data_IF_313785347913
#
_entry.id   IF_313785347913
#
_cell.length_a   1.000
_cell.length_b   1.000
_cell.length_c   1.000
_cell.angle_alpha   90.00
_cell.angle_beta   90.00
_cell.angle_gamma   90.00
#
_symmetry.space_group_name_H-M   'P 1'
#
loop_
_entity.id
_entity.type
_entity.pdbx_description
1 polymer ?
#
# COMPACT_ATOMS: atom_id res chain seq x y z
N UNK A 1 17.69 26.96 16.57
CA UNK A 1 19.39 27.32 16.26
C UNK A 1 18.77 26.44 14.55
N UNK A 2 19.78 26.66 14.01
CA UNK A 2 20.00 25.98 12.59
C UNK A 2 20.41 24.58 12.67
N UNK A 3 20.44 23.91 13.44
CA UNK A 3 20.40 22.55 13.84
C UNK A 3 19.39 21.81 14.38
N UNK A 4 18.64 22.38 15.43
CA UNK A 4 17.71 21.98 16.07
C UNK A 4 15.96 22.56 15.82
N UNK A 5 15.17 22.41 15.96
CA UNK A 5 13.87 22.76 15.96
C UNK A 5 13.24 22.22 17.68
N UNK A 6 12.36 22.89 18.26
CA UNK A 6 11.89 22.81 19.11
C UNK A 6 10.28 22.91 19.06
N UNK A 7 9.24 22.75 19.74
CA UNK A 7 8.16 22.27 19.99
C UNK A 7 7.65 22.21 20.93
N UNK A 8 6.74 23.28 21.86
CA UNK A 8 6.55 24.06 22.65
C UNK A 8 4.73 23.33 23.18
N UNK A 9 4.07 23.27 23.62
CA UNK A 9 2.71 22.29 23.77
C UNK A 9 2.20 22.52 25.23
N UNK A 10 1.79 23.46 25.81
CA UNK A 10 1.70 23.38 27.47
C UNK A 10 2.82 23.80 28.26
N UNK A 11 2.74 23.59 29.03
CA UNK A 11 4.22 22.77 30.17
C UNK A 11 5.00 21.61 29.13
N UNK A 12 4.77 20.98 28.34
CA UNK A 12 5.76 20.12 27.59
C UNK A 12 6.95 20.82 26.28
N UNK A 13 8.16 20.59 26.23
CA UNK A 13 8.93 21.38 25.11
C UNK A 13 9.44 19.29 24.72
N UNK A 14 9.60 19.44 23.30
CA UNK A 14 10.10 18.43 22.46
C UNK A 14 11.29 19.33 21.66
N UNK A 15 12.31 18.99 21.58
CA UNK A 15 13.94 19.33 20.93
C UNK A 15 13.98 18.30 20.07
N UNK A 16 14.44 18.50 18.69
CA UNK A 16 14.58 17.56 17.60
C UNK A 16 15.70 18.30 17.12
N UNK A 17 16.29 17.03 16.58
CA UNK A 17 17.82 17.30 15.49
C UNK A 17 17.05 17.57 14.04
N UNK A 18 17.70 18.37 13.44
CA UNK A 18 17.10 18.49 12.04
C UNK A 18 18.29 17.97 11.26
N UNK A 19 17.34 16.88 10.52
CA UNK A 19 18.56 15.99 9.65
C UNK A 19 18.82 17.16 8.57
N UNK A 20 20.10 16.89 8.50
CA UNK A 20 21.02 17.79 7.30
C UNK A 20 21.02 16.85 5.54
N UNK A 21 20.35 17.86 4.96
CA UNK A 21 19.70 17.95 3.42
C UNK A 21 19.27 18.50 2.75
N UNK A 22 19.04 18.52 1.42
CA UNK A 22 17.81 18.99 1.02
C UNK A 22 16.27 18.16 0.57
N UNK A 23 15.52 18.34 1.38
CA UNK A 23 14.57 17.98 1.47
C UNK A 23 13.50 17.25 -0.12
N UNK A 24 13.78 15.89 -0.24
CA UNK A 24 13.23 15.49 -1.64
C UNK A 24 12.00 15.79 -2.13
N UNK A 25 11.98 16.05 -3.72
CA UNK A 25 10.64 16.31 -4.12
C UNK A 25 10.10 15.41 -4.24
N UNK A 26 9.17 15.16 -3.43
CA UNK A 26 7.98 14.21 -3.49
C UNK A 26 7.63 13.86 -4.18
N UNK A 27 6.90 14.96 -5.01
CA UNK A 27 6.09 15.33 -6.29
C UNK A 27 6.61 14.41 -7.26
N UNK A 28 8.02 13.88 -7.53
CA UNK A 28 8.33 13.41 -8.50
C UNK A 28 8.46 12.14 -8.30
N UNK A 29 8.11 11.51 -7.11
CA UNK A 29 8.05 10.45 -7.15
C UNK A 29 6.67 9.59 -6.96
N UNK A 30 5.82 10.40 -6.99
CA UNK A 30 4.24 10.15 -7.52
C UNK A 30 4.04 9.44 -9.17
N UNK A 31 3.60 8.66 -9.38
CA UNK A 31 3.92 7.63 -10.46
C UNK A 31 2.40 8.75 -11.38
N UNK A 32 2.54 9.15 -12.34
CA UNK A 32 1.48 9.97 -13.17
C UNK A 32 1.04 9.14 -13.77
N UNK A 33 1.38 7.89 -14.26
CA UNK A 33 1.15 7.04 -15.78
C UNK A 33 0.06 5.76 -15.40
N UNK A 34 -0.32 5.71 -13.99
CA UNK A 34 -1.15 4.58 -13.92
C UNK A 34 -2.61 4.11 -14.25
N UNK A 35 -2.03 3.36 -15.42
CA UNK A 35 -3.20 3.26 -16.23
C UNK A 35 -4.49 2.23 -15.52
N UNK A 36 -3.73 1.01 -15.10
CA UNK A 36 -4.90 0.09 -14.67
C UNK A 36 -5.30 0.20 -13.15
N UNK A 37 -6.92 0.03 -13.11
CA UNK A 37 -6.99 1.00 -12.00
C UNK A 37 -8.34 -0.28 -11.22
N UNK A 38 -7.88 -0.40 -9.78
CA UNK A 38 -8.34 -1.46 -8.93
C UNK A 38 -9.18 -0.35 -7.88
N UNK A 39 -10.69 -0.73 -7.89
CA UNK A 39 -11.63 -0.45 -7.24
C UNK A 39 -12.12 -1.31 -5.91
N UNK A 40 -12.10 -1.32 -4.53
CA UNK A 40 -12.21 -2.29 -3.65
C UNK A 40 -12.75 -1.69 -2.05
N UNK A 41 -13.69 -2.64 -1.58
CA UNK A 41 -13.95 -2.06 -0.40
C UNK A 41 -12.57 -2.65 0.23
N UNK A 42 -12.20 -0.70 1.38
CA UNK A 42 -11.12 -1.16 1.84
C UNK A 42 -10.88 -2.22 3.30
N UNK A 43 -11.88 -2.01 3.88
CA UNK A 43 -12.36 -3.88 5.13
C UNK A 43 -11.92 -4.65 4.42
N UNK A 44 -12.31 -5.13 3.14
CA UNK A 44 -12.30 -6.49 2.82
C UNK A 44 -10.82 -6.56 2.07
N UNK A 45 -10.25 -5.90 1.81
CA UNK A 45 -8.97 -6.07 0.93
C UNK A 45 -8.27 -6.45 2.21
N UNK A 46 -8.38 -5.42 4.03
CA UNK A 46 -7.47 -5.19 4.48
C UNK A 46 -7.63 -6.67 5.09
N UNK A 47 -8.34 -7.15 5.24
CA UNK A 47 -8.90 -8.77 6.18
C UNK A 47 -8.26 -9.57 5.21
N UNK A 48 -8.61 -9.47 3.89
CA UNK A 48 -7.91 -10.74 3.32
C UNK A 48 -6.41 -10.47 3.54
N UNK A 49 -5.73 -9.81 3.27
CA UNK A 49 -4.31 -9.42 3.17
C UNK A 49 -4.15 -9.82 4.66
N UNK A 50 -4.49 -9.66 5.71
CA UNK A 50 -4.11 -10.14 6.71
C UNK A 50 -4.01 -11.59 6.83
N UNK A 51 -5.45 -12.17 6.91
CA UNK A 51 -5.61 -13.99 6.58
C UNK A 51 -4.59 -14.27 5.60
N UNK A 52 -4.03 -14.31 4.73
CA UNK A 52 -3.35 -14.94 3.63
C UNK A 52 -1.96 -14.69 3.93
N UNK A 53 -1.64 -13.34 4.38
CA UNK A 53 -0.14 -13.41 5.12
C UNK A 53 0.14 -13.86 6.42
N UNK A 54 -0.53 -14.69 6.84
CA UNK A 54 -0.30 -15.71 7.98
C UNK A 54 0.61 -17.08 7.19
N UNK A 55 0.34 -17.00 5.81
CA UNK A 55 0.77 -18.38 5.12
C UNK A 55 2.15 -17.48 4.52
N UNK A 56 2.71 -16.27 4.88
CA UNK A 56 3.45 -15.42 4.18
C UNK A 56 5.41 -16.28 5.01
N UNK A 57 6.30 -16.39 3.66
CA UNK A 57 7.48 -16.81 4.41
C UNK A 57 7.82 -15.38 5.40
N UNK A 58 7.97 -15.54 6.44
CA UNK A 58 8.31 -14.37 7.60
C UNK A 58 9.53 -13.80 7.75
N UNK A 59 10.11 -14.04 6.90
CA UNK A 59 11.77 -13.28 6.16
C UNK A 59 10.97 -12.11 4.80
N UNK A 60 10.71 -12.69 4.44
CA UNK A 60 9.74 -11.90 3.39
C UNK A 60 9.01 -11.22 3.06
N UNK A 61 7.50 -11.46 3.58
CA UNK A 61 6.39 -11.04 3.78
C UNK A 61 5.89 -11.31 2.28
N UNK A 62 6.50 -11.50 1.42
CA UNK A 62 5.61 -11.68 0.38
C UNK A 62 4.14 -12.20 0.07
N UNK A 63 3.38 -11.18 -0.66
CA UNK A 63 2.02 -11.88 -1.12
C UNK A 63 1.87 -11.65 -2.27
N UNK A 64 1.12 -12.02 -3.50
CA UNK A 64 0.82 -12.12 -4.75
C UNK A 64 -0.35 -11.49 -4.94
N UNK A 65 -0.82 -10.70 -6.00
CA UNK A 65 -1.97 -9.86 -6.15
C UNK A 65 -1.95 -10.60 -7.69
N UNK A 66 -3.05 -11.62 -8.20
CA UNK A 66 -3.93 -11.49 -9.11
C UNK A 66 -4.95 -10.83 -9.54
N UNK A 67 -5.06 -9.52 -10.51
CA UNK A 67 -5.35 -8.86 -11.05
C UNK A 67 -6.25 -9.40 -12.14
N UNK A 68 -7.48 -9.61 -12.34
CA UNK A 68 -8.13 -9.75 -13.45
C UNK A 68 -9.47 -8.96 -13.60
N UNK A 69 -10.20 -8.92 -14.58
CA UNK A 69 -11.41 -8.39 -14.82
C UNK A 69 -12.25 -9.04 -14.22
N UNK A 70 -12.98 -8.02 -13.04
CA UNK A 70 -13.92 -8.30 -11.94
C UNK A 70 -13.94 -8.76 -10.77
N UNK A 71 -12.40 -9.58 -10.82
CA UNK A 71 -11.52 -10.24 -9.31
C UNK A 71 -10.37 -9.70 -9.33
N UNK A 72 -9.96 -10.23 -7.88
CA UNK A 72 -8.75 -9.90 -7.35
C UNK A 72 -8.24 -11.74 -6.34
N UNK A 73 -7.74 -12.16 -6.92
CA UNK A 73 -6.72 -13.11 -6.02
C UNK A 73 -5.56 -12.61 -5.34
N UNK A 74 -5.51 -12.88 -3.91
CA UNK A 74 -4.41 -12.41 -3.49
C UNK A 74 -3.66 -14.28 -2.84
N UNK A 75 -2.90 -14.36 -2.70
CA UNK A 75 -2.29 -15.46 -2.72
C UNK A 75 -0.68 -15.37 -1.82
N UNK A 76 -0.49 -16.13 -0.54
CA UNK A 76 1.17 -16.31 -0.10
C UNK A 76 1.33 -17.65 0.31
N UNK A 77 2.58 -18.29 -0.09
CA UNK A 77 3.46 -19.34 0.46
C UNK A 77 4.62 -19.38 0.87
N UNK A 78 4.70 -20.48 1.76
CA UNK A 78 6.20 -20.20 2.26
C UNK A 78 6.75 -22.05 2.45
N UNK A 79 7.50 -21.62 1.10
CA UNK A 79 8.25 -23.24 0.97
C UNK A 79 8.46 -24.15 1.80
N UNK A 80 9.40 -23.20 2.52
CA UNK A 80 10.00 -23.49 3.81
C UNK A 80 9.29 -24.68 4.95
N UNK A 81 8.25 -24.12 4.98
CA UNK A 81 7.11 -24.75 5.92
C UNK A 81 6.05 -25.60 5.20
N UNK A 82 5.73 -25.54 3.92
CA UNK A 82 5.13 -26.59 2.94
C UNK A 82 3.81 -25.64 2.81
N UNK A 83 3.51 -24.16 3.20
CA UNK A 83 1.47 -24.16 3.65
C UNK A 83 1.74 -22.54 2.85
N UNK A 84 0.67 -22.94 2.09
CA UNK A 84 -0.03 -21.62 1.04
C UNK A 84 -1.42 -21.29 1.31
N UNK A 85 -1.84 -19.56 1.12
CA UNK A 85 -3.11 -19.82 1.01
C UNK A 85 -3.56 -18.76 -0.14
N UNK A 86 -5.00 -18.90 -0.51
CA UNK A 86 -5.00 -17.96 -1.53
C UNK A 86 -6.60 -17.54 -1.00
N UNK A 87 -7.11 -16.17 -1.43
CA UNK A 87 -8.31 -15.74 -1.23
C UNK A 87 -8.25 -14.80 -2.59
N UNK A 88 -10.12 -15.28 -2.95
CA UNK A 88 -10.39 -14.47 -4.05
C UNK A 88 -11.37 -13.79 -3.71
N UNK A 89 -11.57 -12.59 -4.42
CA UNK A 89 -12.58 -11.74 -4.23
C UNK A 89 -13.56 -10.73 -5.05
N UNK A 90 -14.38 -10.13 -5.29
CA UNK A 90 -14.72 -9.12 -6.58
C UNK A 90 -14.42 -8.42 -6.23
N UNK A 91 -14.03 -7.29 -7.42
CA UNK A 91 -13.51 -6.25 -7.32
C UNK A 91 -14.15 -5.20 -8.55
N UNK A 92 -14.21 -4.03 -8.86
CA UNK A 92 -13.95 -3.24 -9.88
C UNK A 92 -12.49 -3.51 -10.25
N UNK A 93 -12.08 -3.66 -11.44
CA UNK A 93 -10.82 -3.60 -12.02
C UNK A 93 -10.97 -3.38 -13.82
N UNK A 94 -10.37 -2.48 -14.13
CA UNK A 94 -10.05 -1.59 -15.14
C UNK A 94 -8.81 -1.59 -15.51
N UNK A 95 -8.44 -2.50 -16.24
CA UNK A 95 -6.56 -2.77 -16.94
C UNK A 95 -6.81 -4.04 -17.21
N UNK A 96 -5.42 -4.25 -17.89
CA UNK A 96 -5.31 -5.48 -18.18
C UNK A 96 -4.81 -6.61 -17.59
N UNK A 97 -4.86 -8.09 -17.51
CA UNK A 97 -4.36 -8.70 -16.82
C UNK A 97 -2.96 -8.63 -15.88
N UNK A 98 -3.07 -8.29 -14.46
CA UNK A 98 -1.72 -8.42 -13.85
C UNK A 98 -1.54 -8.84 -12.67
N UNK A 99 0.14 -9.27 -12.96
CA UNK A 99 0.39 -10.50 -11.41
C UNK A 99 1.46 -9.20 -10.68
N UNK A 100 1.20 -8.91 -9.52
CA UNK A 100 2.15 -7.84 -8.90
C UNK A 100 2.47 -8.65 -7.55
N UNK A 101 3.55 -8.42 -7.10
CA UNK A 101 3.71 -8.67 -5.76
C UNK A 101 4.34 -7.23 -4.48
N UNK A 102 4.02 -7.74 -3.66
CA UNK A 102 3.87 -6.14 -2.92
C UNK A 102 4.58 -7.24 -1.23
N UNK A 103 5.23 -6.29 -0.12
CA UNK A 103 5.22 -6.84 1.27
C UNK A 103 3.89 -6.50 2.33
N UNK A 104 3.70 -7.17 2.59
CA UNK A 104 2.25 -7.55 3.27
C UNK A 104 1.94 -6.55 4.27
N UNK A 105 3.15 -5.82 5.20
CA UNK A 105 2.65 -5.57 6.26
C UNK A 105 2.84 -3.67 5.95
N UNK A 106 3.35 -3.66 4.49
CA UNK A 106 2.96 -2.35 4.09
C UNK A 106 1.79 -1.85 3.68
N UNK A 107 0.78 -2.79 2.88
CA UNK A 107 -0.32 -3.13 2.56
C UNK A 107 -0.82 -2.83 3.19
N UNK A 108 -0.87 -3.40 4.55
CA UNK A 108 -1.74 -3.56 6.21
C UNK A 108 -1.62 -2.25 6.51
N UNK A 109 -0.40 -1.37 6.64
CA UNK A 109 -0.29 -0.21 7.38
C UNK A 109 -0.81 1.02 6.78
N UNK A 110 -0.67 0.79 5.59
CA UNK A 110 -1.62 1.99 4.35
C UNK A 110 -3.06 1.93 4.54
N UNK A 111 -3.14 0.77 4.64
CA UNK A 111 -4.97 0.48 4.66
C UNK A 111 -5.33 0.84 5.63
N UNK A 112 -4.25 0.28 6.96
CA UNK A 112 -5.40 0.53 8.23
C UNK A 112 -5.04 2.30 8.44
N UNK A 113 -4.22 3.03 7.54
CA UNK A 113 -4.17 4.44 7.79
C UNK A 113 -5.04 5.72 7.45
N UNK A 114 -6.14 4.65 6.34
CA UNK A 114 -6.79 5.20 5.73
C UNK A 114 -8.05 5.38 6.67
N UNK A 115 -9.03 6.57 6.54
CA UNK A 115 -10.07 6.47 6.89
C UNK A 115 -11.39 6.47 5.90
N UNK A 116 -11.70 5.42 4.77
CA UNK A 116 -12.49 5.72 3.59
C UNK A 116 -13.67 4.48 3.72
N UNK A 117 -14.41 3.99 2.63
CA UNK A 117 -15.17 2.81 2.53
C UNK A 117 -14.43 1.77 1.62
N UNK A 118 -14.12 3.07 0.48
CA UNK A 118 -13.48 1.82 -0.69
C UNK A 118 -12.52 2.41 -0.63
N UNK A 119 -11.13 1.79 -1.35
CA UNK A 119 -9.97 2.58 -2.31
C UNK A 119 -9.78 2.29 -3.77
N UNK A 120 -9.09 3.59 -4.00
CA UNK A 120 -8.91 3.19 -6.02
C UNK A 120 -7.04 2.81 -5.56
N UNK A 121 -6.70 1.67 -6.61
CA UNK A 121 -5.55 1.27 -6.43
C UNK A 121 -5.25 1.56 -7.77
N UNK A 122 -3.89 2.20 -7.84
CA UNK A 122 -3.10 2.14 -9.82
C UNK A 122 -2.29 1.81 -9.58
N UNK A 123 -2.06 1.16 -10.63
CA UNK A 123 -0.96 0.30 -11.55
C UNK A 123 -0.45 0.82 -12.58
N UNK A 124 0.75 0.62 -13.10
CA UNK A 124 1.40 0.63 -14.84
C UNK A 124 1.64 -0.71 -15.22
N UNK A 125 2.75 -1.37 -14.20
CA UNK A 125 2.95 -2.82 -14.69
C UNK A 125 3.69 -3.61 -13.30
N UNK A 126 4.05 -4.39 -12.99
CA UNK A 126 4.76 -5.21 -11.85
C UNK A 126 5.93 -4.95 -11.13
N UNK A 127 6.82 -3.60 -12.15
CA UNK A 127 7.93 -3.43 -11.12
C UNK A 127 7.80 -1.88 -11.01
N UNK A 128 6.59 -0.92 -11.68
CA UNK A 128 6.70 0.43 -10.69
C UNK A 128 5.59 0.86 -9.41
N UNK A 129 6.01 1.40 -9.28
CA UNK A 129 5.34 2.29 -7.82
C UNK A 129 3.58 1.85 -8.04
N UNK A 130 2.76 1.31 -7.38
CA UNK A 130 1.68 1.22 -7.19
C UNK A 130 1.13 2.46 -6.10
N UNK A 131 -0.41 3.16 -6.52
CA UNK A 131 -0.35 3.97 -5.85
C UNK A 131 -1.84 3.40 -5.42
N UNK A 132 -2.22 4.48 -3.91
CA UNK A 132 -3.48 3.72 -3.08
C UNK A 132 -4.03 5.00 -2.54
N UNK A 133 -5.40 5.02 -3.19
CA UNK A 133 -6.04 6.62 -2.97
C UNK A 133 -6.96 5.86 -1.87
N UNK A 134 -8.13 6.68 -1.73
CA UNK A 134 -9.74 6.90 -1.06
C UNK A 134 -10.49 6.87 -2.49
N UNK A 135 -11.33 6.27 -2.19
CA UNK A 135 -11.82 6.09 -3.80
C UNK A 135 -13.03 7.67 -3.59
N UNK A 136 -13.28 7.94 -2.57
CA UNK A 136 -13.91 9.45 -2.56
C UNK A 136 -13.18 10.42 -1.87
N UNK A 137 -12.60 12.02 -2.46
CA UNK A 137 -12.33 12.62 -1.42
C UNK A 137 -13.10 13.18 -0.74
N UNK A 138 -12.55 13.19 0.86
CA UNK A 138 -13.57 13.87 1.57
C UNK A 138 -12.88 15.49 1.76
N UNK A 139 -13.51 16.24 1.54
CA UNK A 139 -13.27 17.55 1.50
C UNK A 139 -12.76 17.86 2.96
N UNK A 140 -12.74 17.21 4.26
CA UNK A 140 -12.20 17.64 5.43
C UNK A 140 -11.09 17.13 5.59
N UNK A 141 -10.89 15.85 5.73
CA UNK A 141 -9.79 15.10 5.94
C UNK A 141 -8.22 15.12 4.96
N UNK A 142 -8.25 16.13 4.26
CA UNK A 142 -6.62 16.17 3.42
C UNK A 142 -7.04 14.94 2.34
N UNK A 143 -5.97 15.01 1.23
CA UNK A 143 -5.76 14.08 0.59
C UNK A 143 -4.72 12.99 0.74
N UNK A 144 -5.33 11.98 1.19
CA UNK A 144 -4.35 10.68 1.77
C UNK A 144 -3.67 10.12 0.30
N UNK A 145 -2.67 9.85 0.57
CA UNK A 145 -1.93 9.30 -0.91
C UNK A 145 -0.57 7.88 -0.51
N UNK A 146 -1.04 6.70 -0.54
CA UNK A 146 -0.20 6.16 0.05
C UNK A 146 0.67 5.52 -1.42
N UNK A 147 1.63 5.45 -1.49
CA UNK A 147 2.60 5.02 -2.55
C UNK A 147 3.35 3.60 -2.11
N UNK A 148 3.08 2.77 -3.10
CA UNK A 148 3.51 1.37 -2.19
C UNK A 148 4.93 0.95 -3.51
N UNK A 149 6.12 0.30 -3.40
CA UNK A 149 7.07 -0.19 -4.43
C UNK A 149 6.81 -1.60 -4.52
N UNK A 150 6.21 -2.29 -5.41
CA UNK A 150 5.98 -4.14 -5.54
C UNK A 150 7.67 -4.26 -5.92
N UNK A 151 7.50 -5.89 -5.51
CA UNK A 151 8.59 -6.59 -5.23
C UNK A 151 8.49 -8.15 -6.22
N UNK A 152 9.87 -7.98 -7.20
CA UNK A 152 9.63 -9.53 -7.61
C UNK A 152 8.92 -10.54 -7.11
N UNK A 153 8.14 -11.13 -8.23
CA UNK A 153 7.67 -12.38 -7.45
C UNK A 153 8.45 -13.21 -8.44
N UNK A 154 9.53 -14.39 -8.42
CA UNK A 154 10.04 -15.10 -8.37
C UNK A 154 8.82 -17.13 -8.78
#
# INVERSE_FOLDING_TARGET
DSKNASFCFGQTMVICRLVVGKYPKYRDVIPQNNSNVLKINRSLLLNTVRRVSVCANKASNHIKFDLQSGSLEISAQDLGFSIAAYEKMQCQYDGEPLTIGFKSPFIIEILSNMNCGEIVMKFLDSKRAALILPAEEEEESGKICGIIMPIMIS
#
